data_IF_269808405517
#
_entry.id   IF_269808405517
#
_cell.length_a   1.000
_cell.length_b   1.000
_cell.length_c   1.000
_cell.angle_alpha   90.00
_cell.angle_beta   90.00
_cell.angle_gamma   90.00
#
_symmetry.space_group_name_H-M   'P 1'
#
loop_
_entity.id
_entity.type
_entity.pdbx_description
1 polymer ?
#
# COMPACT_ATOMS: atom_id res chain seq x y z
N UNK A 1 -4.99 11.01 6.00
CA UNK A 1 -5.74 11.04 7.05
C UNK A 1 -7.02 10.09 7.50
N UNK A 2 -7.95 10.50 8.60
CA UNK A 2 -8.64 9.76 8.91
C UNK A 2 -9.88 8.80 7.54
N UNK A 3 -9.90 9.28 6.48
CA UNK A 3 -10.60 8.67 5.56
C UNK A 3 -9.94 7.73 4.84
N UNK A 4 -8.50 7.62 4.99
CA UNK A 4 -7.45 7.55 4.38
C UNK A 4 -7.97 6.45 3.08
N UNK A 5 -6.47 6.20 1.79
CA UNK A 5 -7.23 6.14 0.94
C UNK A 5 -6.09 4.91 0.10
N UNK A 6 -6.20 4.10 -0.88
CA UNK A 6 -5.53 2.92 -1.38
C UNK A 6 -4.51 3.55 -1.94
N UNK A 7 -3.57 3.39 -2.30
CA UNK A 7 -2.38 3.77 -3.19
C UNK A 7 -1.63 2.49 -4.04
N UNK A 8 -1.52 2.31 -5.25
CA UNK A 8 -0.97 1.31 -6.09
C UNK A 8 0.45 1.92 -6.70
N UNK A 9 1.37 1.37 -6.07
CA UNK A 9 3.16 2.11 -6.11
C UNK A 9 4.01 0.94 -7.39
N UNK A 10 3.50 1.00 -8.67
CA UNK A 10 4.08 0.28 -9.99
C UNK A 10 5.70 0.95 -9.74
N UNK A 11 6.43 -0.54 -10.65
CA UNK A 11 8.15 -0.17 -10.65
C UNK A 11 8.52 0.33 -11.93
N UNK A 12 7.50 0.49 -12.96
CA UNK A 12 7.71 0.06 -14.30
C UNK A 12 6.58 0.82 -15.16
N UNK A 13 6.17 0.87 -16.31
CA UNK A 13 5.25 1.05 -17.21
C UNK A 13 4.11 0.04 -17.44
N UNK A 14 5.19 -1.45 -17.84
CA UNK A 14 4.17 -2.54 -17.62
C UNK A 14 3.02 -2.93 -16.32
N UNK A 15 4.15 -2.66 -15.37
CA UNK A 15 3.44 -2.63 -13.62
C UNK A 15 2.25 -1.79 -13.52
N UNK A 16 2.48 -0.40 -14.27
CA UNK A 16 1.54 0.74 -14.10
C UNK A 16 0.31 0.08 -15.00
N UNK A 17 0.54 -0.86 -15.63
CA UNK A 17 -0.90 -1.18 -17.03
C UNK A 17 -1.86 -1.95 -15.93
N UNK A 18 -0.71 -2.95 -15.24
CA UNK A 18 -1.56 -4.06 -15.08
C UNK A 18 -2.36 -3.54 -13.80
N UNK A 19 -1.77 -2.38 -12.93
CA UNK A 19 -1.95 -1.60 -11.56
C UNK A 19 -3.53 -1.19 -12.25
N UNK A 20 -3.31 -0.12 -13.49
CA UNK A 20 -4.97 0.35 -13.95
C UNK A 20 -5.62 -0.75 -13.51
N UNK A 21 -5.68 -1.34 -14.30
CA UNK A 21 -6.72 -2.55 -14.38
C UNK A 21 -7.13 -3.09 -12.81
N UNK A 22 -6.43 -3.34 -11.98
CA UNK A 22 -7.09 -3.52 -10.39
C UNK A 22 -7.08 -2.17 -9.94
N UNK A 23 -6.77 -1.19 -10.18
CA UNK A 23 -7.22 -0.31 -9.79
C UNK A 23 -8.97 0.11 -9.66
N UNK A 24 -9.08 -0.30 -10.88
CA UNK A 24 -11.21 -0.18 -11.04
C UNK A 24 -11.24 -1.45 -10.31
N UNK A 25 -10.70 -2.75 -10.27
CA UNK A 25 -11.37 -4.04 -9.69
C UNK A 25 -11.81 -3.51 -8.01
N UNK A 26 -10.25 -2.72 -7.75
CA UNK A 26 -10.43 -2.57 -6.01
C UNK A 26 -11.55 -1.63 -5.93
N UNK A 27 -11.56 -0.73 -6.76
CA UNK A 27 -12.74 0.45 -6.41
C UNK A 27 -13.67 0.23 -6.79
N UNK A 28 -14.39 -0.82 -7.15
CA UNK A 28 -15.56 -1.01 -7.02
C UNK A 28 -15.52 -2.44 -5.95
N UNK A 29 -14.74 -3.36 -5.56
CA UNK A 29 -15.14 -4.01 -4.55
C UNK A 29 -14.81 -3.19 -3.14
N UNK A 30 -13.76 -2.33 -2.89
CA UNK A 30 -13.56 -1.32 -1.78
C UNK A 30 -14.74 -0.37 -1.94
N UNK A 31 -15.37 0.18 -2.49
CA UNK A 31 -16.39 1.62 -3.12
C UNK A 31 -15.36 2.56 -2.57
N UNK A 32 -14.09 2.80 -3.12
CA UNK A 32 -13.68 3.90 -2.48
C UNK A 32 -12.44 4.42 -3.52
N UNK A 33 -11.71 5.32 -3.32
CA UNK A 33 -10.83 5.70 -4.24
C UNK A 33 -10.20 5.10 -4.73
N UNK A 34 -9.38 4.73 -5.23
CA UNK A 34 -7.83 3.99 -5.69
C UNK A 34 -6.67 5.04 -6.26
N UNK A 35 -5.80 5.35 -5.93
CA UNK A 35 -4.20 6.23 -6.55
C UNK A 35 -3.43 5.07 -7.16
N UNK A 36 -3.09 5.05 -8.60
CA UNK A 36 -2.00 5.10 -8.98
C UNK A 36 -1.22 5.81 -8.83
N UNK A 37 0.03 5.83 -8.04
CA UNK A 37 1.11 6.42 -7.62
C UNK A 37 2.50 6.35 -8.83
N UNK A 38 2.60 7.42 -9.74
CA UNK A 38 3.52 7.40 -10.46
C UNK A 38 4.75 8.51 -10.22
N UNK A 39 5.69 8.43 -10.53
CA UNK A 39 7.00 9.36 -10.23
C UNK A 39 7.46 9.81 -11.69
N UNK A 40 7.89 11.06 -12.01
CA UNK A 40 8.12 11.55 -13.42
C UNK A 40 9.76 10.47 -14.07
N UNK A 41 10.58 9.68 -13.22
CA UNK A 41 10.76 8.74 -14.16
C UNK A 41 9.89 7.55 -14.81
N UNK A 42 9.06 6.77 -14.17
CA UNK A 42 8.21 6.26 -14.74
C UNK A 42 7.30 7.08 -15.89
N UNK A 43 7.20 7.79 -15.92
CA UNK A 43 5.89 8.57 -16.53
C UNK A 43 6.65 9.30 -17.76
N UNK A 44 8.09 9.34 -17.92
CA UNK A 44 8.11 10.40 -18.53
C UNK A 44 9.72 9.85 -18.95
N UNK A 45 10.20 8.63 -18.33
CA UNK A 45 11.15 7.80 -19.12
C UNK A 45 11.14 6.67 -19.84
N UNK A 46 11.88 6.55 -21.65
CA UNK A 46 11.50 5.93 -22.68
C UNK A 46 12.26 4.04 -22.17
N UNK A 47 11.42 3.69 -21.48
CA UNK A 47 11.88 2.14 -21.04
C UNK A 47 11.19 1.65 -21.79
N UNK A 48 12.03 0.12 -22.25
CA UNK A 48 11.61 -0.91 -22.56
C UNK A 48 10.84 -2.23 -21.85
N UNK A 49 9.71 -2.43 -22.31
CA UNK A 49 8.88 -3.04 -21.94
C UNK A 49 8.10 -4.46 -22.60
N UNK A 50 7.81 -5.41 -21.90
CA UNK A 50 7.44 -6.60 -23.00
C UNK A 50 5.96 -6.15 -23.71
N UNK A 51 5.33 -6.11 -24.51
CA UNK A 51 4.20 -5.77 -25.55
C UNK A 51 2.75 -5.77 -24.24
N UNK A 52 2.74 -4.87 -24.09
CA UNK A 52 1.76 -5.09 -22.95
C UNK A 52 0.49 -6.07 -23.80
N UNK A 53 -0.34 -6.88 -23.13
CA UNK A 53 -1.72 -7.39 -23.53
C UNK A 53 -2.75 -7.13 -22.51
N UNK A 54 -3.80 -6.88 -23.04
CA UNK A 54 -5.23 -6.29 -22.67
C UNK A 54 -5.76 -7.86 -22.64
N UNK A 55 -6.39 -8.88 -21.48
CA UNK A 55 -7.06 -9.49 -21.42
C UNK A 55 -8.75 -9.56 -21.55
N UNK A 56 -9.59 -9.40 -22.75
CA UNK A 56 -10.41 -9.31 -22.95
C UNK A 56 -11.27 -10.25 -22.32
N UNK A 57 -11.31 -11.37 -21.96
CA UNK A 57 -11.91 -12.76 -20.61
C UNK A 57 -11.91 -12.11 -19.50
N UNK A 58 -10.88 -11.28 -19.25
CA UNK A 58 -10.55 -10.94 -17.93
C UNK A 58 -12.07 -10.33 -17.12
N UNK A 59 -12.54 -10.83 -16.11
CA UNK A 59 -13.31 -10.93 -15.05
C UNK A 59 -12.86 -9.98 -14.29
N UNK A 60 -13.87 -8.93 -13.45
CA UNK A 60 -14.06 -7.80 -12.58
C UNK A 60 -15.12 -8.36 -11.35
N UNK A 61 -14.21 -8.36 -10.29
CA UNK A 61 -15.63 -8.35 -9.05
C UNK A 61 -15.89 -7.25 -8.86
N UNK A 62 -17.36 -6.87 -9.47
CA UNK A 62 -17.72 -5.07 -8.91
C UNK A 62 -18.13 -5.50 -7.17
N UNK A 63 -17.97 -6.69 -6.43
CA UNK A 63 -17.89 -6.43 -5.21
C UNK A 63 -19.34 -6.32 -4.81
N UNK A 64 -19.82 -6.28 -3.47
CA UNK A 64 -21.42 -6.35 -2.85
C UNK A 64 -22.16 -5.62 -3.60
N UNK A 65 -22.86 -6.15 -4.26
CA UNK A 65 -24.25 -5.31 -5.27
C UNK A 65 -25.45 -6.00 -4.34
N UNK A 66 -26.13 -5.60 -3.89
CA UNK A 66 -27.85 -5.71 -3.99
C UNK A 66 -28.47 -5.97 -5.12
N UNK A 67 -29.48 -7.11 -4.95
CA UNK A 67 -29.71 -7.37 -6.42
C UNK A 67 -31.72 -7.28 -6.10
N UNK A 68 -32.25 -7.35 -6.78
CA UNK A 68 -33.72 -6.96 -6.80
C UNK A 68 -34.40 -8.14 -5.54
N UNK A 69 -33.64 -9.37 -6.06
CA UNK A 69 -34.23 -10.55 -5.29
C UNK A 69 -33.92 -10.74 -4.04
N UNK A 70 -32.82 -10.15 -3.32
CA UNK A 70 -32.24 -10.03 -2.01
C UNK A 70 -33.13 -9.20 -1.24
N UNK A 71 -33.59 -7.51 -1.99
CA UNK A 71 -34.44 -7.11 -1.54
C UNK A 71 -35.72 -7.64 -1.20
N UNK A 72 -36.23 -8.45 -2.27
CA UNK A 72 -37.55 -9.33 -2.40
C UNK A 72 -37.66 -9.80 -0.94
N UNK A 73 -36.54 -10.65 -0.59
CA UNK A 73 -36.20 -11.62 0.29
C UNK A 73 -36.31 -10.88 1.85
N UNK A 74 -36.37 -9.57 2.06
CA UNK A 74 -36.69 -8.71 3.30
C UNK A 74 -34.99 -8.66 3.24
N UNK A 75 -33.96 -8.72 3.00
CA UNK A 75 -32.73 -8.53 3.01
C UNK A 75 -32.55 -6.76 3.67
N UNK A 76 -31.95 -6.65 4.70
CA UNK A 76 -31.33 -5.63 5.40
C UNK A 76 -30.78 -4.62 4.14
N UNK A 77 -31.15 -3.26 4.07
CA UNK A 77 -30.18 -2.60 3.11
C UNK A 77 -29.75 -1.05 3.79
N UNK A 78 -29.12 -1.06 4.14
CA UNK A 78 -28.42 0.67 4.18
C UNK A 78 -26.84 0.69 3.61
N UNK A 79 -27.20 1.80 2.70
CA UNK A 79 -26.21 2.53 1.86
C UNK A 79 -24.47 2.14 2.26
N UNK A 80 -24.63 2.13 4.20
CA UNK A 80 -23.46 2.47 5.07
C UNK A 80 -23.23 1.44 5.92
N UNK A 81 -24.03 0.05 5.70
CA UNK A 81 -24.57 -0.97 6.83
C UNK A 81 -23.83 -1.78 6.29
N UNK A 82 -22.64 -2.30 7.45
CA UNK A 82 -21.57 -3.39 7.59
C UNK A 82 -22.28 -4.64 7.89
N UNK A 83 -22.53 -5.18 7.29
CA UNK A 83 -23.73 -6.55 7.73
C UNK A 83 -22.10 -7.66 8.06
N UNK A 84 -21.23 -7.61 7.48
CA UNK A 84 -20.65 -8.77 7.35
C UNK A 84 -19.08 -8.23 8.15
N UNK A 85 -18.72 -7.25 8.78
CA UNK A 85 -18.32 -6.58 9.69
C UNK A 85 -16.35 -6.78 9.02
N UNK A 86 -16.76 -6.38 7.79
CA UNK A 86 -15.28 -6.23 6.78
C UNK A 86 -15.12 -4.92 6.29
N UNK A 87 -16.19 -3.98 6.79
CA UNK A 87 -16.43 -2.25 6.91
C UNK A 87 -16.84 -2.18 5.45
N UNK A 88 -17.37 -3.19 4.53
CA UNK A 88 -17.34 -2.96 2.89
C UNK A 88 -19.32 -3.20 3.26
N UNK A 89 -19.77 -2.04 2.38
CA UNK A 89 -21.66 -2.21 2.50
C UNK A 89 -21.86 -2.81 0.99
N UNK A 90 -23.08 -3.16 1.34
CA UNK A 90 -23.77 -3.32 -0.14
C UNK A 90 -24.36 -2.18 -0.55
N UNK A 91 -24.12 -2.34 -1.85
CA UNK A 91 -24.45 -1.07 -3.03
C UNK A 91 -25.50 -1.76 -3.82
N UNK A 92 -26.39 -0.55 -4.14
CA UNK A 92 -27.60 -0.67 -5.20
C UNK A 92 -27.25 -0.15 -6.39
N UNK A 93 -27.47 -0.41 -7.64
CA UNK A 93 -27.44 0.77 -9.07
C UNK A 93 -28.39 0.84 -9.32
N UNK A 94 -28.81 2.60 -10.09
CA UNK A 94 -30.18 2.83 -10.07
C UNK A 94 -31.08 1.53 -11.27
N UNK A 95 -32.33 1.37 -10.59
CA UNK A 95 -33.01 1.00 -11.57
C UNK A 95 -32.84 -0.81 -10.75
N UNK A 96 -31.98 -1.15 -9.89
CA UNK A 96 -32.61 -2.45 -9.57
C UNK A 96 -33.96 -3.08 -8.80
N UNK A 97 -34.42 -2.04 -8.48
CA UNK A 97 -35.98 -2.25 -7.92
C UNK A 97 -36.52 -1.19 -7.79
N UNK A 98 -37.98 -1.43 -8.36
CA UNK A 98 -38.81 -0.63 -8.22
C UNK A 98 -39.01 0.48 -7.22
N UNK A 99 -39.40 0.15 -5.71
CA UNK A 99 -39.70 0.63 -4.95
C UNK A 99 -38.55 0.48 -3.50
N UNK A 100 -37.78 -0.41 -3.79
CA UNK A 100 -36.47 -0.63 -2.60
C UNK A 100 -35.13 -0.51 -3.31
N UNK A 101 -34.57 -0.22 -2.13
CA UNK A 101 -32.92 -0.16 -2.27
C UNK A 101 -32.15 1.12 -2.90
N UNK A 102 -33.08 2.10 -2.87
CA UNK A 102 -32.99 3.53 -3.47
C UNK A 102 -32.49 4.36 -1.90
N UNK A 103 -31.38 5.11 -2.16
CA UNK A 103 -31.12 6.26 -0.72
C UNK A 103 -30.50 7.25 -1.90
N UNK A 104 -30.59 8.45 -0.44
CA UNK A 104 -30.07 9.75 -1.23
C UNK A 104 -28.83 10.16 0.22
N UNK A 105 -27.97 10.64 -0.14
CA UNK A 105 -26.89 11.08 1.01
C UNK A 105 -26.44 12.50 0.26
N UNK A 106 -26.53 13.66 1.23
CA UNK A 106 -26.20 15.15 1.84
C UNK A 106 -25.75 14.97 2.90
N UNK A 107 -24.86 16.46 2.90
CA UNK A 107 -24.08 16.99 4.21
C UNK A 107 -22.92 15.63 4.62
N UNK A 108 -22.20 16.22 5.89
CA UNK A 108 -20.98 15.77 6.27
C UNK A 108 -20.89 14.38 6.69
N UNK A 109 -22.16 14.14 7.71
CA UNK A 109 -22.30 12.93 8.42
C UNK A 109 -23.99 12.22 7.98
N UNK A 110 -23.88 10.57 7.82
CA UNK A 110 -24.90 9.97 7.54
C UNK A 110 -24.88 9.03 8.87
N UNK A 111 -26.53 8.30 9.26
CA UNK A 111 -26.28 7.13 9.60
C UNK A 111 -25.66 5.85 8.24
N UNK A 112 -26.42 4.67 8.60
CA UNK A 112 -25.76 3.21 8.02
C UNK A 112 -27.03 3.46 6.92
N UNK A 113 -27.83 3.78 7.15
CA UNK A 113 -29.30 4.16 6.29
C UNK A 113 -29.16 4.76 5.25
N UNK A 114 -27.65 6.27 4.88
CA UNK A 114 -27.35 6.95 4.45
C UNK A 114 -28.39 8.46 4.85
N UNK A 115 -29.19 8.32 6.05
CA UNK A 115 -29.77 9.77 6.66
C UNK A 115 -29.23 10.28 7.28
N UNK A 116 -29.11 11.86 6.75
CA UNK A 116 -28.63 12.61 7.14
C UNK A 116 -28.26 12.80 8.90
N UNK A 117 -27.42 13.15 9.58
CA UNK A 117 -27.45 13.33 10.76
C UNK A 117 -26.48 14.27 11.53
N UNK A 118 -26.34 14.57 12.72
CA UNK A 118 -25.16 15.64 13.13
C UNK A 118 -24.60 14.53 14.19
N UNK A 119 -25.09 13.92 15.04
CA UNK A 119 -25.31 12.73 15.77
C UNK A 119 -23.51 12.29 16.02
N UNK A 120 -22.92 12.83 17.21
CA UNK A 120 -21.46 12.51 16.73
C UNK A 120 -20.82 10.92 17.18
N UNK A 121 -21.77 10.28 17.87
CA UNK A 121 -21.98 8.70 18.08
C UNK A 121 -22.18 7.98 16.77
N UNK A 122 -23.02 8.37 15.51
CA UNK A 122 -23.44 8.01 14.32
C UNK A 122 -22.05 8.37 13.50
N UNK A 123 -21.47 9.29 13.76
CA UNK A 123 -19.98 10.25 13.09
C UNK A 123 -18.65 8.84 13.32
N UNK A 124 -18.49 8.62 14.71
CA UNK A 124 -17.36 7.44 15.21
C UNK A 124 -18.03 6.35 14.47
N UNK A 125 -18.86 5.62 14.40
CA UNK A 125 -19.18 4.56 14.01
C UNK A 125 -19.43 4.10 12.37
N UNK A 126 -19.57 5.41 11.68
CA UNK A 126 -19.17 5.63 10.49
C UNK A 126 -17.26 5.47 9.80
N UNK A 127 -16.60 6.32 10.90
CA UNK A 127 -15.31 6.13 11.03
C UNK A 127 -14.35 5.35 10.76
N UNK A 128 -15.39 4.76 12.24
CA UNK A 128 -14.45 2.66 12.94
C UNK A 128 -14.89 1.77 11.75
N UNK A 129 -16.60 2.14 11.42
CA UNK A 129 -16.46 1.46 9.51
C UNK A 129 -15.39 1.53 8.53
N UNK A 130 -14.91 2.50 7.90
CA UNK A 130 -14.01 3.16 7.20
C UNK A 130 -12.41 2.51 7.97
N UNK A 131 -12.21 2.12 8.79
CA UNK A 131 -10.84 1.70 9.67
C UNK A 131 -11.44 0.20 9.17
N UNK A 132 -11.73 -0.44 9.28
CA UNK A 132 -12.32 -2.07 9.15
C UNK A 132 -12.37 -2.25 7.77
N UNK A 133 -12.79 -0.82 7.14
CA UNK A 133 -13.04 -1.43 5.42
C UNK A 133 -11.00 -1.30 4.76
N UNK A 134 -10.36 -0.15 5.61
CA UNK A 134 -8.86 0.05 5.10
C UNK A 134 -8.31 -1.43 5.88
N UNK A 135 -8.43 -2.19 6.83
CA UNK A 135 -7.61 -3.28 7.22
C UNK A 135 -8.06 -4.45 6.16
N UNK A 136 -9.72 -4.40 6.26
CA UNK A 136 -10.20 -5.48 5.09
C UNK A 136 -8.86 -5.38 3.83
N UNK A 137 -8.42 -4.11 3.59
CA UNK A 137 -8.20 -3.63 1.97
C UNK A 137 -6.33 -4.54 2.05
N UNK A 138 -6.22 -4.50 3.46
CA UNK A 138 -4.55 -4.88 3.05
C UNK A 138 -4.14 -6.45 2.69
N UNK A 139 -5.33 -7.39 2.65
CA UNK A 139 -5.28 -8.46 1.80
C UNK A 139 -5.90 -8.32 0.91
N UNK A 140 -6.03 -7.71 0.28
CA UNK A 140 -7.10 -7.44 -1.31
C UNK A 140 -6.29 -6.88 -2.42
N UNK A 141 -4.63 -5.51 -1.58
CA UNK A 141 -4.36 -4.79 -2.48
C UNK A 141 -2.89 -5.87 -2.74
N UNK A 142 -2.22 -5.46 -4.37
CA UNK A 142 -1.18 -5.91 -3.99
C UNK A 142 0.08 -6.11 -3.66
N UNK A 143 0.25 -7.30 -2.91
CA UNK A 143 1.20 -8.10 -1.87
C UNK A 143 2.74 -7.39 -1.87
N UNK A 144 3.92 -7.29 -1.11
CA UNK A 144 4.93 -7.12 -1.72
C UNK A 144 5.68 -7.62 -1.95
N UNK A 145 6.52 -7.66 -2.94
CA UNK A 145 7.45 -8.74 -3.32
C UNK A 145 8.97 -8.69 -2.18
N UNK A 146 9.15 -9.77 -2.15
CA UNK A 146 10.28 -10.22 -1.05
C UNK A 146 11.28 -11.18 -1.64
N UNK A 147 13.07 -10.68 -1.66
CA UNK A 147 13.59 -11.35 -2.50
C UNK A 147 14.90 -11.74 -0.82
N UNK A 148 15.68 -13.12 -0.56
CA UNK A 148 16.30 -13.11 0.34
C UNK A 148 17.71 -12.72 -0.38
N UNK A 149 18.22 -12.44 0.44
CA UNK A 149 20.11 -12.30 0.17
C UNK A 149 20.81 -13.77 -0.32
N UNK A 150 21.80 -13.42 -0.99
CA UNK A 150 22.64 -14.75 -1.07
C UNK A 150 23.00 -15.59 0.08
N UNK A 151 23.36 -14.34 1.11
CA UNK A 151 23.83 -15.42 2.58
C UNK A 151 22.69 -14.72 3.75
N UNK A 152 23.01 -15.40 4.71
CA UNK A 152 21.81 -15.01 5.82
C UNK A 152 22.39 -13.60 6.00
N UNK A 153 21.40 -13.06 6.63
CA UNK A 153 21.83 -11.28 6.52
C UNK A 153 20.56 -11.12 8.03
N UNK A 154 21.12 -9.82 8.92
CA UNK A 154 20.12 -9.27 9.88
C UNK A 154 19.84 -7.81 9.10
N UNK A 155 20.12 -7.99 8.24
CA UNK A 155 19.71 -6.43 7.62
C UNK A 155 18.91 -6.06 6.33
N UNK A 156 17.96 -5.73 6.56
CA UNK A 156 17.14 -5.61 5.00
C UNK A 156 16.54 -4.48 4.45
N UNK A 157 16.16 -4.07 3.48
CA UNK A 157 16.06 -3.14 2.45
C UNK A 157 14.68 -2.78 1.88
N UNK A 158 13.80 -1.90 2.26
CA UNK A 158 12.38 -1.67 1.86
C UNK A 158 12.50 -0.49 0.81
N UNK A 159 11.75 -0.52 -0.21
CA UNK A 159 11.65 0.24 -1.48
C UNK A 159 10.58 0.40 -2.08
N UNK A 160 10.33 1.19 -3.00
CA UNK A 160 8.67 1.32 -3.81
C UNK A 160 9.26 1.92 -5.14
N UNK A 161 8.64 1.84 -6.02
CA UNK A 161 8.66 2.60 -7.63
C UNK A 161 9.42 2.57 -7.92
N UNK A 162 9.90 3.97 -8.99
CA UNK A 162 11.08 3.79 -9.71
C UNK A 162 12.37 3.36 -9.18
N UNK A 163 12.34 3.36 -7.44
CA UNK A 163 13.76 2.53 -7.24
C UNK A 163 14.13 1.17 -7.33
N UNK A 164 13.53 0.88 -8.40
CA UNK A 164 14.03 -0.95 -8.15
C UNK A 164 14.83 -1.11 -9.16
N UNK A 165 14.61 -0.36 -10.30
CA UNK A 165 15.84 -0.97 -11.47
C UNK A 165 17.29 -0.35 -10.39
N UNK A 166 17.46 0.56 -10.05
CA UNK A 166 18.53 1.33 -9.19
C UNK A 166 18.99 -0.01 -8.00
N UNK A 167 17.83 -0.50 -7.53
CA UNK A 167 17.96 -1.28 -6.36
C UNK A 167 18.86 -2.65 -6.65
N UNK A 168 18.24 -3.32 -8.08
CA UNK A 168 19.04 -4.57 -8.09
C UNK A 168 20.50 -4.30 -8.29
N UNK A 169 21.04 -3.28 -9.44
CA UNK A 169 22.42 -2.89 -9.25
C UNK A 169 22.82 -2.57 -7.95
N UNK A 170 21.91 -1.97 -7.04
CA UNK A 170 22.40 -1.86 -5.85
C UNK A 170 23.44 -2.84 -5.07
N UNK A 171 21.96 -3.87 -4.93
CA UNK A 171 22.63 -4.90 -4.50
C UNK A 171 23.84 -5.64 -5.04
N UNK A 172 24.25 -5.45 -6.26
CA UNK A 172 25.23 -6.36 -6.83
C UNK A 172 26.27 -5.68 -6.11
N UNK A 173 26.15 -4.23 -6.06
CA UNK A 173 27.62 -3.52 -5.94
C UNK A 173 28.03 -4.08 -4.05
N UNK A 174 26.94 -3.57 -3.16
CA UNK A 174 26.64 -3.80 -1.81
C UNK A 174 27.16 -5.22 -1.79
N UNK A 175 26.87 -6.65 -2.46
CA UNK A 175 27.31 -8.23 -2.39
C UNK A 175 28.85 -8.17 -2.60
N UNK A 176 29.01 -7.24 -3.76
CA UNK A 176 30.54 -6.96 -3.75
C UNK A 176 31.81 -6.66 -2.86
N UNK A 177 31.05 -6.13 -2.08
CA UNK A 177 31.96 -5.19 -0.48
C UNK A 177 31.58 -5.74 0.68
N UNK A 178 31.10 -7.23 0.09
CA UNK A 178 30.48 -8.22 1.06
C UNK A 178 29.19 -7.87 2.09
N UNK A 179 28.56 -6.99 1.59
CA UNK A 179 27.52 -6.32 2.07
C UNK A 179 26.15 -6.86 1.77
N UNK A 180 25.51 -8.13 2.82
CA UNK A 180 24.14 -9.06 2.47
C UNK A 180 22.70 -8.07 2.80
N UNK A 181 21.72 -7.96 1.95
CA UNK A 181 20.41 -7.27 2.53
C UNK A 181 19.37 -8.09 1.87
N UNK A 182 17.80 -8.72 2.85
CA UNK A 182 16.99 -8.95 2.16
C UNK A 182 16.22 -8.22 1.47
N UNK A 183 15.79 -8.05 0.88
CA UNK A 183 14.62 -7.03 0.17
C UNK A 183 13.26 -7.16 0.23
N UNK A 184 12.82 -5.80 0.63
CA UNK A 184 11.01 -5.94 0.34
C UNK A 184 10.99 -4.81 -0.46
N UNK A 185 10.37 -5.03 -2.07
CA UNK A 185 9.23 -4.18 -2.57
C UNK A 185 8.01 -3.41 -2.10
N UNK A 186 8.11 -2.43 -1.27
CA UNK A 186 6.27 -2.23 -1.63
C UNK A 186 5.49 -2.05 -2.98
N UNK A 187 4.45 -2.18 -3.06
CA UNK A 187 3.74 -2.07 -4.14
C UNK A 187 2.14 -1.73 -3.80
N UNK A 188 1.58 -1.64 -2.95
CA UNK A 188 0.60 -1.19 -2.51
C UNK A 188 0.36 -0.47 -0.57
N UNK A 189 -0.58 0.37 -0.88
CA UNK A 189 -0.89 1.03 0.49
C UNK A 189 -2.58 0.77 0.89
N UNK A 190 -2.99 -0.21 1.82
CA UNK A 190 -2.40 0.02 3.13
C UNK A 190 -1.27 -1.17 3.04
N UNK A 191 -0.44 -1.14 3.76
CA UNK A 191 0.18 -2.31 4.18
C UNK A 191 -0.13 -3.68 4.62
N UNK A 192 -0.12 -5.06 3.53
CA UNK A 192 0.15 -6.30 3.79
C UNK A 192 0.79 -6.37 5.46
N UNK A 193 0.38 -7.60 6.14
CA UNK A 193 1.01 -7.89 7.45
C UNK A 193 2.98 -8.15 7.10
N UNK A 194 3.06 -8.60 6.25
CA UNK A 194 4.55 -9.14 5.95
C UNK A 194 5.59 -7.84 5.73
N UNK A 195 4.64 -6.98 5.78
CA UNK A 195 6.01 -5.14 5.92
C UNK A 195 6.19 -5.45 7.48
N UNK A 196 5.32 -5.77 8.05
CA UNK A 196 5.48 -5.35 10.26
C UNK A 196 6.54 -7.10 10.32
N UNK A 197 6.48 -7.66 9.71
CA UNK A 197 7.01 -9.13 9.59
C UNK A 197 8.55 -8.94 9.26
N UNK A 198 8.48 -8.44 7.95
CA UNK A 198 9.65 -8.23 7.51
C UNK A 198 10.92 -7.13 8.36
N UNK A 199 10.46 -6.19 8.71
CA UNK A 199 10.94 -5.29 9.84
C UNK A 199 11.00 -5.92 10.91
N UNK A 200 10.22 -6.44 11.80
CA UNK A 200 10.74 -7.64 12.77
C UNK A 200 12.07 -8.62 12.68
N UNK A 201 11.55 -9.13 11.62
CA UNK A 201 13.27 -9.79 11.81
C UNK A 201 14.19 -9.72 11.44
N UNK A 202 14.60 -8.56 11.47
CA UNK A 202 15.71 -7.70 10.56
C UNK A 202 16.01 -6.82 11.91
N UNK A 203 17.78 -6.43 12.17
CA UNK A 203 18.23 -5.68 13.35
C UNK A 203 18.04 -4.09 12.83
N UNK A 204 18.02 -3.80 11.23
CA UNK A 204 17.81 -2.78 11.13
C UNK A 204 17.23 -2.81 9.35
N UNK A 205 16.73 -2.13 8.84
CA UNK A 205 15.77 -2.15 8.11
C UNK A 205 16.40 -0.44 6.96
N UNK A 206 16.84 -0.67 6.03
CA UNK A 206 17.37 0.94 5.21
C UNK A 206 15.99 0.44 4.49
N UNK A 207 15.07 2.37 4.72
CA UNK A 207 14.23 2.73 3.98
C UNK A 207 14.54 3.41 2.77
N UNK A 208 14.59 2.88 1.49
CA UNK A 208 15.03 3.88 0.64
C UNK A 208 13.94 4.15 -0.27
N UNK A 209 13.68 5.73 -0.63
CA UNK A 209 12.74 6.53 -0.97
C UNK A 209 13.12 8.20 -1.66
N UNK A 210 12.47 8.60 -2.41
CA UNK A 210 12.76 9.72 -3.43
C UNK A 210 11.90 10.94 -3.03
N UNK A 211 12.41 11.05 -1.58
CA UNK A 211 11.49 12.67 -1.13
C UNK A 211 12.69 12.66 0.13
N UNK A 212 12.82 14.28 0.57
CA UNK A 212 13.19 14.45 2.21
C UNK A 212 12.46 14.15 2.98
N UNK A 213 11.16 14.00 3.46
CA UNK A 213 10.54 13.74 4.59
C UNK A 213 10.81 12.55 5.23
N UNK A 214 10.99 11.05 4.39
CA UNK A 214 11.09 10.20 4.80
C UNK A 214 9.68 10.02 4.76
N UNK A 215 8.65 9.92 3.82
CA UNK A 215 7.68 9.80 3.71
C UNK A 215 6.74 8.49 4.05
N UNK A 216 7.58 7.23 3.57
CA UNK A 216 7.14 5.96 3.23
C UNK A 216 7.69 5.41 4.77
N UNK A 217 9.18 5.77 5.63
CA UNK A 217 9.39 5.09 6.35
C UNK A 217 8.36 5.76 8.02
N UNK A 218 7.90 6.95 7.59
CA UNK A 218 6.98 7.60 8.45
C UNK A 218 5.83 6.31 8.76
N UNK A 219 5.19 6.26 7.18
CA UNK A 219 4.27 5.49 7.28
C UNK A 219 4.27 4.13 7.96
N UNK A 220 5.29 3.13 7.69
CA UNK A 220 5.83 2.29 7.97
C UNK A 220 5.69 2.36 9.45
N UNK A 221 6.20 3.33 10.02
CA UNK A 221 6.48 3.49 11.73
C UNK A 221 4.99 3.65 11.92
N UNK A 222 4.44 4.23 11.81
CA UNK A 222 2.86 5.33 12.13
C UNK A 222 1.53 3.57 11.75
N UNK A 223 1.97 3.11 10.72
CA UNK A 223 0.65 1.98 10.62
C UNK A 223 1.19 0.46 10.76
N UNK A 224 2.45 0.27 11.10
CA UNK A 224 2.83 -1.07 11.63
C UNK A 224 3.53 -0.93 13.33
N UNK A 225 3.42 0.19 14.31
CA UNK A 225 3.89 -0.02 15.54
C UNK A 225 5.35 0.00 15.24
N UNK A 226 6.21 0.26 14.22
CA UNK A 226 7.54 -0.60 14.11
C UNK A 226 8.61 0.71 14.97
N UNK A 227 9.24 0.30 16.04
CA UNK A 227 10.31 0.99 16.55
C UNK A 227 11.29 1.77 15.64
N UNK A 228 11.27 3.03 15.50
CA UNK A 228 11.50 4.14 14.48
C UNK A 228 13.75 4.01 14.66
N UNK A 229 13.80 3.69 15.80
CA UNK A 229 15.73 2.95 15.34
C UNK A 229 15.67 2.00 14.68
N UNK A 230 15.01 1.11 14.47
CA UNK A 230 15.25 0.00 13.16
C UNK A 230 15.25 0.08 11.59
N UNK A 231 14.94 1.33 11.79
CA UNK A 231 14.06 2.15 10.05
C UNK A 231 15.24 2.90 10.67
N UNK A 232 16.60 2.52 8.96
CA UNK A 232 17.52 4.10 8.30
C UNK A 232 16.78 4.31 7.34
N UNK A 233 16.79 5.74 6.75
CA UNK A 233 16.27 6.04 6.30
C UNK A 233 17.30 6.29 5.28
N UNK A 234 17.40 6.42 3.90
CA UNK A 234 17.85 6.89 2.83
C UNK A 234 17.01 7.45 2.01
N UNK A 235 17.35 8.43 1.71
CA UNK A 235 16.64 10.05 1.00
C UNK A 235 17.51 10.50 0.17
N UNK A 236 16.65 10.39 -1.06
CA UNK A 236 17.33 11.59 -2.43
C UNK A 236 15.82 12.14 -3.34
N UNK A 237 16.75 13.37 -3.21
CA UNK A 237 15.67 14.67 -3.51
C UNK A 237 16.35 15.75 -4.00
N UNK A 238 17.33 15.38 -4.95
CA UNK A 238 18.06 16.35 -5.93
C UNK A 238 17.50 16.53 -7.23
N UNK A 239 16.79 16.36 -7.53
CA UNK A 239 15.66 16.15 -8.69
C UNK A 239 16.15 15.50 -9.65
N UNK A 240 17.16 14.35 -9.23
CA UNK A 240 17.64 13.45 -10.52
C UNK A 240 16.76 12.13 -9.83
N UNK A 241 17.20 10.90 -10.78
CA UNK A 241 16.45 9.72 -10.82
C UNK A 241 17.54 9.17 -9.93
N UNK A 242 17.41 8.04 -8.86
CA UNK A 242 18.13 7.75 -8.02
C UNK A 242 19.12 6.55 -8.45
N UNK A 243 20.46 6.76 -8.05
CA UNK A 243 21.15 5.76 -8.44
C UNK A 243 21.41 4.78 -7.99
N UNK A 244 21.69 3.45 -8.60
CA UNK A 244 22.97 2.16 -7.56
C UNK A 244 23.62 2.82 -6.85
N UNK A 245 24.34 3.51 -7.20
CA UNK A 245 26.02 3.72 -6.58
C UNK A 245 25.57 4.63 -4.94
N UNK A 246 24.66 5.35 -5.48
CA UNK A 246 24.30 6.46 -4.14
C UNK A 246 23.73 4.88 -2.99
N UNK A 247 22.60 4.34 -3.32
CA UNK A 247 22.12 3.46 -2.69
C UNK A 247 23.31 2.65 -2.30
N UNK A 248 24.07 2.21 -2.71
CA UNK A 248 25.07 1.02 -2.42
C UNK A 248 25.82 2.24 -1.71
N UNK A 249 26.36 3.47 -1.72
CA UNK A 249 27.20 4.15 -0.98
C UNK A 249 26.67 4.52 0.24
N UNK A 250 25.17 4.71 0.72
CA UNK A 250 25.03 5.20 1.78
C UNK A 250 24.54 3.87 2.38
N UNK A 251 23.98 3.07 2.43
CA UNK A 251 23.94 1.85 3.02
C UNK A 251 25.37 0.73 3.47
N UNK A 252 26.48 0.69 2.23
CA UNK A 252 27.21 0.22 3.27
C UNK A 252 28.38 1.34 3.76
N UNK A 253 28.26 2.51 3.58
CA UNK A 253 29.08 3.53 4.61
C UNK A 253 28.51 3.32 5.89
N UNK A 254 27.29 3.19 6.08
CA UNK A 254 26.38 3.04 7.27
C UNK A 254 27.04 1.60 7.93
N UNK A 255 26.80 0.35 7.25
CA UNK A 255 27.04 -0.81 7.83
C UNK A 255 28.65 -0.62 8.24
N UNK A 256 29.87 -0.54 7.48
CA UNK A 256 30.96 -0.38 7.68
C UNK A 256 31.09 0.59 8.96
N UNK A 257 30.52 1.87 9.51
CA UNK A 257 30.16 2.44 10.49
C UNK A 257 29.81 1.74 12.08
N UNK A 258 28.78 0.65 11.12
CA UNK A 258 28.56 -0.19 12.48
C UNK A 258 29.47 -1.34 13.14
N UNK A 259 30.01 -1.81 11.93
CA UNK A 259 31.73 -2.70 12.27
C UNK A 259 32.70 -2.12 13.08
N UNK A 260 32.97 -0.81 13.04
CA UNK A 260 34.03 -0.19 13.48
C UNK A 260 33.41 0.63 15.17
N UNK A 261 31.85 1.00 14.98
CA UNK A 261 31.24 1.27 16.38
C UNK A 261 30.31 -0.36 17.04
N UNK A 262 31.00 -1.24 17.73
CA UNK A 262 29.98 -1.81 18.44
C UNK A 262 28.46 -1.18 19.29
N UNK A 263 27.57 -1.94 18.98
CA UNK A 263 26.57 -0.95 19.46
C UNK A 263 26.90 -1.41 21.09
N UNK A 264 26.71 -0.74 21.86
CA UNK A 264 27.16 -0.49 23.02
C UNK A 264 25.61 -1.06 23.23
N UNK A 265 25.65 -2.68 23.73
CA UNK A 265 24.58 -3.54 24.23
C UNK A 265 23.85 -2.61 25.70
N UNK A 266 22.43 -1.75 25.61
CA UNK A 266 21.79 -1.11 26.19
C UNK A 266 21.68 -2.65 27.34
N UNK A 267 22.60 -2.07 28.77
CA UNK A 267 22.13 -2.58 29.93
C UNK A 267 20.90 -2.69 30.61
N UNK A 268 20.34 -3.78 30.24
CA UNK A 268 18.98 -3.88 30.67
C UNK A 268 18.85 -3.37 32.25
#
# INVERSE_FOLDING_TARGET
>A
GDTKHVLLLPEDPAEAFEFAAVAFDLAERLQTTIFLMLDLDIGMNHRLCRPLRWDDARQYDRGKIMTAEMLDEGRDFGRYLDVDGDGIPYRTYPGTHPTKGSFFTRGTSRDRYARYTEEGSVYADNVQRLVRKFETAQDMVPRPLQANAAKPTKYGVIYFGSTSPAMDEAIELLEARGHHLNRLRIRAFPFHSSVASFAADHDFVYVVEQNSDGQLRSLIINENGIDPVRLVSIVHYDGTPITARFIAGAIGDHQDHLKVTPLRKAVS
#
